data_IF_587262423276
#
_entry.id   IF_587262423276
#
_cell.length_a   1.000
_cell.length_b   1.000
_cell.length_c   1.000
_cell.angle_alpha   90.00
_cell.angle_beta   90.00
_cell.angle_gamma   90.00
#
_symmetry.space_group_name_H-M   'P 1'
#
loop_
_entity.id
_entity.type
_entity.pdbx_description
1 polymer ?
#
# COMPACT_ATOMS: atom_id res chain seq x y z
N UNK A 1 -13.79 4.16 7.21
CA UNK A 1 -12.34 4.83 6.74
C UNK A 1 -11.65 4.46 7.49
N UNK A 2 -9.93 3.98 7.32
CA UNK A 2 -8.68 4.65 8.27
C UNK A 2 -7.92 4.78 7.91
N UNK A 3 -7.77 6.01 8.21
CA UNK A 3 -5.77 6.87 7.07
C UNK A 3 -4.82 6.93 8.12
N UNK A 4 -3.44 6.73 7.68
CA UNK A 4 -2.35 6.78 8.52
C UNK A 4 -1.25 7.58 7.21
N UNK A 5 -0.80 8.16 8.31
CA UNK A 5 0.36 9.06 7.27
C UNK A 5 2.08 8.20 6.95
N UNK A 6 1.69 6.84 7.43
CA UNK A 6 2.85 5.79 7.01
C UNK A 6 2.37 4.79 8.04
N UNK A 7 4.14 3.64 6.69
CA UNK A 7 3.81 2.31 7.05
C UNK A 7 4.08 1.91 8.45
N UNK A 8 4.36 2.87 9.70
CA UNK A 8 3.87 2.56 10.71
C UNK A 8 2.95 1.89 11.44
N UNK A 9 1.85 2.47 10.50
CA UNK A 9 0.28 2.11 10.83
C UNK A 9 -0.25 1.98 12.14
N UNK A 10 -0.13 2.86 12.94
CA UNK A 10 -0.65 2.92 14.12
C UNK A 10 -1.83 3.45 14.43
N UNK A 11 -2.83 3.46 13.59
CA UNK A 11 -4.26 3.64 13.63
C UNK A 11 -4.88 2.23 12.99
N UNK A 12 -3.82 1.41 12.34
CA UNK A 12 -4.04 0.08 11.98
C UNK A 12 -5.14 -0.07 10.82
N UNK A 13 -5.07 0.78 10.03
CA UNK A 13 -5.76 1.55 8.85
C UNK A 13 -6.22 0.21 8.08
N UNK A 14 -5.87 -1.08 7.70
CA UNK A 14 -5.89 -2.14 7.09
C UNK A 14 -7.03 -2.92 8.07
N UNK A 15 -7.33 -2.66 9.31
CA UNK A 15 -8.58 -3.25 9.75
C UNK A 15 -9.47 -2.67 9.72
N UNK A 16 -9.62 -1.63 8.94
CA UNK A 16 -11.28 -1.10 8.50
C UNK A 16 -11.70 -1.35 7.07
N UNK A 17 -13.22 -0.91 6.94
CA UNK A 17 -13.37 -1.45 5.66
C UNK A 17 -12.46 -1.05 4.29
N UNK A 18 -11.92 0.32 4.43
CA UNK A 18 -11.20 0.62 3.51
C UNK A 18 -10.09 1.65 4.11
N UNK A 19 -8.90 1.23 4.09
CA UNK A 19 -7.69 1.55 4.73
C UNK A 19 -7.02 2.15 3.86
N UNK A 20 -6.29 3.47 4.27
CA UNK A 20 -5.34 4.24 3.36
C UNK A 20 -3.93 4.29 4.34
N UNK A 21 -2.87 4.19 3.97
CA UNK A 21 -1.21 4.55 4.41
C UNK A 21 -0.60 5.08 3.70
N UNK A 22 0.03 6.26 3.85
CA UNK A 22 1.32 6.97 3.57
C UNK A 22 2.05 5.72 2.99
N UNK A 23 2.51 5.73 1.99
CA UNK A 23 4.20 5.01 1.18
C UNK A 23 5.01 5.40 0.70
N UNK A 24 5.72 5.07 0.07
CA UNK A 24 7.05 5.78 -0.81
C UNK A 24 7.46 4.29 -1.85
N UNK A 25 7.22 4.78 -3.08
CA UNK A 25 8.16 4.25 -4.24
C UNK A 25 9.25 4.88 -4.02
N UNK A 26 10.31 3.35 -4.34
CA UNK A 26 11.91 4.33 -4.34
C UNK A 26 12.50 3.02 -5.49
N UNK A 27 13.54 4.04 -5.86
CA UNK A 27 14.40 3.61 -7.07
C UNK A 27 15.80 3.65 -6.40
N UNK A 28 16.88 3.07 -6.77
CA UNK A 28 17.91 3.20 -6.39
C UNK A 28 18.62 4.21 -7.70
N UNK A 29 19.86 4.46 -7.29
CA UNK A 29 20.55 5.22 -8.19
C UNK A 29 22.14 4.89 -7.74
N UNK A 30 22.54 3.93 -8.92
CA UNK A 30 23.88 3.70 -8.68
C UNK A 30 25.02 4.38 -8.73
N UNK A 31 24.69 5.42 -9.74
CA UNK A 31 26.31 6.76 -9.63
C UNK A 31 26.15 7.63 -8.34
N UNK A 32 24.95 7.44 -7.59
CA UNK A 32 25.27 8.39 -6.05
C UNK A 32 25.39 7.56 -4.91
N UNK A 33 25.73 5.93 -5.51
CA UNK A 33 25.99 5.58 -4.27
C UNK A 33 27.70 4.78 -3.67
N UNK A 34 28.03 5.20 -3.05
CA UNK A 34 29.16 4.73 -1.85
C UNK A 34 29.30 3.22 -1.50
N UNK A 35 28.00 1.99 -1.70
CA UNK A 35 27.88 1.15 -1.27
C UNK A 35 28.22 0.86 0.15
N UNK A 36 27.74 1.60 0.99
CA UNK A 36 28.06 2.05 2.88
C UNK A 36 27.15 1.24 2.96
N UNK A 37 26.57 0.16 2.57
CA UNK A 37 25.35 -0.41 2.86
C UNK A 37 24.33 -0.24 4.39
N UNK A 38 24.15 1.25 4.56
CA UNK A 38 23.50 1.76 5.33
C UNK A 38 22.14 1.85 5.14
N UNK A 39 21.36 1.07 3.91
CA UNK A 39 19.94 1.53 3.60
C UNK A 39 19.97 -0.12 3.75
N UNK A 40 20.68 -1.04 3.49
CA UNK A 40 20.33 -2.38 3.93
C UNK A 40 19.80 -2.83 5.44
N UNK A 41 21.03 -2.11 6.61
CA UNK A 41 21.04 -2.16 7.52
C UNK A 41 19.20 -1.50 8.46
N UNK A 42 19.11 -0.38 7.59
CA UNK A 42 17.71 0.66 7.31
C UNK A 42 16.63 -0.33 7.21
N UNK A 43 16.73 -1.14 6.41
CA UNK A 43 15.53 -1.90 5.87
C UNK A 43 14.82 -3.10 6.90
N UNK A 44 14.32 -2.62 7.93
CA UNK A 44 13.07 -3.77 8.52
C UNK A 44 12.85 -4.58 8.34
N UNK A 45 12.42 -4.54 6.79
CA UNK A 45 11.77 -5.72 6.23
C UNK A 45 12.62 -6.57 5.41
N UNK A 46 13.99 -6.48 5.56
CA UNK A 46 15.26 -7.64 4.76
C UNK A 46 15.01 -7.56 3.33
N UNK A 47 14.49 -6.62 2.76
CA UNK A 47 13.95 -5.81 1.67
C UNK A 47 15.39 -5.74 0.73
N UNK A 48 16.55 -4.90 1.01
CA UNK A 48 17.60 -4.19 0.56
C UNK A 48 18.52 -5.30 0.95
N UNK A 49 19.70 -5.87 -0.02
CA UNK A 49 20.51 -6.26 -0.08
C UNK A 49 21.80 -5.91 -1.02
N UNK A 50 22.77 -5.48 -0.17
CA UNK A 50 24.15 -4.93 -0.44
C UNK A 50 25.31 -5.68 -1.04
N UNK A 51 25.56 -5.82 -2.39
CA UNK A 51 26.60 -6.98 -2.36
C UNK A 51 27.29 -6.68 -3.38
N UNK A 52 28.73 -7.12 -4.04
CA UNK A 52 29.57 -6.82 -5.01
C UNK A 52 29.11 -5.35 -5.80
N UNK A 53 29.56 -4.19 -4.94
CA UNK A 53 28.88 -3.34 -5.01
C UNK A 53 27.64 -2.96 -6.10
N UNK A 54 26.94 -3.76 -5.90
CA UNK A 54 25.31 -3.35 -6.11
C UNK A 54 24.32 -3.58 -5.11
N UNK A 55 23.30 -2.84 -5.53
CA UNK A 55 22.31 -2.53 -4.22
C UNK A 55 21.12 -3.63 -4.67
N UNK A 56 20.13 -4.78 -4.08
CA UNK A 56 19.03 -4.98 -4.90
C UNK A 56 17.95 -4.71 -4.16
N UNK A 57 17.05 -5.07 -4.37
CA UNK A 57 15.54 -4.60 -3.79
C UNK A 57 15.04 -5.69 -4.05
N UNK A 58 14.05 -6.39 -3.11
CA UNK A 58 13.06 -7.59 -2.87
C UNK A 58 11.99 -6.59 -3.30
N UNK A 59 11.18 -6.72 -4.39
CA UNK A 59 9.78 -5.98 -4.45
C UNK A 59 8.73 -7.04 -3.42
N UNK A 60 8.44 -7.64 -3.06
CA UNK A 60 7.87 -9.05 -2.45
C UNK A 60 7.81 -8.73 -0.61
N UNK A 61 9.17 -8.55 -0.13
CA UNK A 61 9.51 -7.53 0.74
C UNK A 61 9.16 -6.40 1.66
N UNK A 62 9.30 -5.73 0.36
CA UNK A 62 9.16 -4.33 0.52
C UNK A 62 7.81 -3.67 0.96
N UNK A 63 8.03 -2.95 2.16
CA UNK A 63 6.38 -2.15 2.19
C UNK A 63 6.34 -0.58 1.79
N UNK A 64 7.25 -0.25 1.05
CA UNK A 64 7.18 1.12 1.19
C UNK A 64 7.57 2.16 2.28
N UNK A 65 8.18 1.76 2.98
CA UNK A 65 8.28 2.45 3.96
C UNK A 65 9.19 3.90 3.93
N UNK A 66 10.09 3.62 2.87
CA UNK A 66 10.92 4.79 2.62
C UNK A 66 12.31 5.08 3.53
N UNK A 67 12.47 4.07 4.53
CA UNK A 67 13.61 4.17 5.19
C UNK A 67 14.69 4.47 4.62
N UNK A 68 14.93 3.50 3.54
CA UNK A 68 16.48 3.51 2.26
C UNK A 68 16.52 4.93 2.06
N UNK A 69 15.42 5.81 1.60
CA UNK A 69 15.75 7.31 1.21
C UNK A 69 16.44 7.79 1.98
N UNK A 70 15.88 7.99 3.50
CA UNK A 70 16.15 8.67 4.90
C UNK A 70 17.42 8.16 5.26
N UNK A 71 17.84 6.99 5.33
CA UNK A 71 19.11 6.89 5.90
C UNK A 71 20.21 6.67 4.84
N UNK A 72 19.99 6.98 3.57
CA UNK A 72 21.06 7.10 2.57
C UNK A 72 22.19 8.17 3.03
N UNK A 73 23.27 8.76 3.44
CA UNK A 73 24.08 9.68 3.41
C UNK A 73 24.37 10.99 1.98
N UNK A 74 24.46 9.31 1.09
CA UNK A 74 24.85 10.06 -0.59
C UNK A 74 22.96 10.44 -1.59
N UNK A 75 22.37 10.57 -1.10
CA UNK A 75 21.02 10.32 -1.98
C UNK A 75 20.99 9.27 -2.53
N UNK A 76 21.47 8.32 -2.68
CA UNK A 76 21.51 7.03 -3.61
C UNK A 76 19.98 6.65 -3.86
N UNK A 77 19.01 6.82 -3.05
CA UNK A 77 17.86 6.21 -3.44
C UNK A 77 16.99 7.88 -3.49
N UNK A 78 16.17 7.77 -4.80
CA UNK A 78 14.87 8.51 -5.02
C UNK A 78 13.50 7.64 -4.24
N UNK A 79 13.12 8.80 -4.17
CA UNK A 79 11.67 8.60 -3.63
C UNK A 79 10.68 9.28 -3.63
N UNK A 80 9.21 8.60 -4.36
CA UNK A 80 8.16 9.24 -4.67
C UNK A 80 6.81 8.94 -4.02
N UNK A 81 6.44 9.83 -3.24
CA UNK A 81 5.50 9.83 -1.95
C UNK A 81 3.97 8.69 -2.77
N UNK A 82 3.59 8.44 -2.13
CA UNK A 82 1.63 8.06 -2.62
C UNK A 82 1.64 7.31 -1.41
N UNK A 83 -0.18 6.93 -2.22
CA UNK A 83 -0.79 5.98 -0.88
C UNK A 83 -1.10 4.52 -1.10
N UNK A 84 -1.04 3.78 -0.29
CA UNK A 84 -1.50 2.20 -0.19
C UNK A 84 -3.13 2.34 0.48
N UNK A 85 -3.38 1.60 -0.63
CA UNK A 85 -4.68 1.30 -0.14
C UNK A 85 -5.11 0.07 0.66
N UNK A 86 -6.17 -0.42 1.17
CA UNK A 86 -6.62 -2.07 1.45
C UNK A 86 -8.18 -1.61 2.20
N UNK A 87 -8.80 -2.98 1.22
CA UNK A 87 -10.01 -3.13 1.16
C UNK A 87 -10.78 -4.28 2.29
N UNK A 88 -11.61 -4.21 2.45
CA UNK A 88 -12.27 -5.41 3.48
C UNK A 88 -11.68 -5.56 4.69
N UNK A 89 -11.08 -4.96 5.61
CA UNK A 89 -10.38 -5.17 6.70
C UNK A 89 -11.89 -4.96 7.94
N UNK A 90 -11.69 -5.66 8.66
CA UNK A 90 -12.84 -5.51 10.03
C UNK A 90 -12.20 -5.57 11.50
N UNK A 91 -12.99 -4.81 12.25
CA UNK A 91 -12.51 -4.81 13.60
C UNK A 91 -13.28 -5.07 14.46
N UNK A 92 -13.42 -5.84 15.52
CA UNK A 92 -14.89 -6.32 16.31
C UNK A 92 -14.48 -7.62 16.99
N UNK A 93 -15.24 -8.32 16.98
CA UNK A 93 -15.40 -9.85 17.88
C UNK A 93 -14.50 -10.60 16.78
N UNK A 94 -14.20 -10.44 15.50
CA UNK A 94 -13.65 -10.88 14.25
C UNK A 94 -13.06 -10.33 13.86
N UNK A 95 -11.23 -9.74 13.77
CA UNK A 95 -10.69 -9.15 12.91
C UNK A 95 -10.02 -9.60 11.45
N UNK A 96 -9.75 -8.96 10.70
CA UNK A 96 -9.57 -9.28 9.26
C UNK A 96 -8.76 -7.86 9.03
N UNK A 97 -8.16 -8.18 8.12
CA UNK A 97 -7.06 -7.07 7.41
C UNK A 97 -7.40 -7.30 6.13
N UNK A 98 -7.79 -6.02 5.82
CA UNK A 98 -8.41 -5.72 4.34
C UNK A 98 -6.83 -6.06 3.12
N UNK A 99 -7.12 -6.40 2.00
CA UNK A 99 -5.88 -6.80 1.35
C UNK A 99 -5.64 -5.23 0.37
N UNK A 100 -4.38 -4.98 0.13
CA UNK A 100 -4.08 -4.37 -0.79
C UNK A 100 -4.03 -4.88 -2.39
N UNK A 101 -4.76 -4.20 -3.19
CA UNK A 101 -5.43 -5.11 -4.59
C UNK A 101 -4.37 -4.15 -5.35
N UNK A 102 -3.93 -3.10 -5.29
CA UNK A 102 -3.49 -2.66 -6.13
C UNK A 102 -1.99 -1.96 -5.39
N UNK A 103 -0.71 -1.58 -6.94
CA UNK A 103 0.24 -0.79 -6.43
C UNK A 103 0.01 0.14 -5.54
N UNK A 104 1.07 1.20 -5.10
CA UNK A 104 0.93 2.29 -4.61
C UNK A 104 0.64 3.59 -5.77
N UNK A 105 -0.36 4.15 -5.06
CA UNK A 105 -1.25 5.15 -5.67
C UNK A 105 -0.57 6.58 -5.61
N UNK A 106 -0.11 7.09 -6.86
CA UNK A 106 1.19 8.54 -6.62
C UNK A 106 0.14 9.51 -6.58
N UNK A 107 -1.10 9.39 -6.78
CA UNK A 107 -2.08 10.83 -7.23
C UNK A 107 -3.30 10.79 -6.44
N UNK A 108 -3.84 11.96 -5.75
CA UNK A 108 -5.10 12.03 -5.29
C UNK A 108 -6.20 11.65 -5.77
N UNK A 109 -6.29 12.26 -7.46
CA UNK A 109 -7.07 11.56 -8.17
C UNK A 109 -7.49 10.48 -8.20
N UNK A 110 -6.96 9.75 -8.88
CA UNK A 110 -6.70 7.87 -8.61
C UNK A 110 -7.25 7.66 -7.58
N UNK A 111 -6.72 7.83 -5.78
CA UNK A 111 -6.70 7.96 -4.76
C UNK A 111 -8.31 7.92 -4.71
N UNK A 112 -9.28 9.11 -5.31
CA UNK A 112 -10.28 9.55 -4.81
C UNK A 112 -11.10 8.58 -5.98
N UNK A 113 -10.74 8.46 -7.55
CA UNK A 113 -11.58 7.81 -8.32
C UNK A 113 -11.78 5.97 -7.81
N UNK A 114 -10.78 5.86 -6.86
CA UNK A 114 -10.35 4.28 -6.68
C UNK A 114 -11.18 4.18 -5.22
N UNK A 115 -11.41 4.75 -4.39
CA UNK A 115 -12.25 5.32 -3.23
C UNK A 115 -14.07 5.46 -3.34
N UNK A 116 -13.84 5.70 -4.64
CA UNK A 116 -15.79 6.22 -4.71
C UNK A 116 -15.78 5.05 -5.72
N UNK A 117 -15.31 3.96 -6.26
CA UNK A 117 -15.37 2.91 -6.98
C UNK A 117 -15.38 1.89 -5.87
N UNK A 118 -15.31 1.97 -4.77
CA UNK A 118 -15.16 1.12 -4.01
C UNK A 118 -16.69 1.25 -2.68
N UNK A 119 -17.02 2.71 -2.46
CA UNK A 119 -17.90 2.75 -2.01
C UNK A 119 -19.07 2.67 -3.06
N UNK A 120 -19.57 3.23 -4.67
CA UNK A 120 -20.21 2.69 -4.97
C UNK A 120 -20.54 1.15 -5.07
N UNK A 121 -19.63 0.27 -5.21
CA UNK A 121 -19.50 -1.13 -5.13
C UNK A 121 -20.28 -1.19 -3.98
N UNK A 122 -19.96 -1.14 -2.72
CA UNK A 122 -20.55 -1.46 -1.72
C UNK A 122 -22.45 -1.09 -1.47
N UNK A 123 -22.62 0.28 -1.81
CA UNK A 123 -23.81 0.81 -2.13
C UNK A 123 -24.77 -0.62 -3.14
N UNK A 124 -24.25 -0.29 -4.18
CA UNK A 124 -25.40 -1.29 -4.76
C UNK A 124 -26.00 -2.42 -4.24
N UNK A 125 -24.65 -3.07 -3.54
CA UNK A 125 -24.20 -4.86 -3.10
C UNK A 125 -24.78 -5.28 -1.90
N UNK A 126 -24.39 -3.76 -1.04
CA UNK A 126 -24.40 -4.21 0.24
C UNK A 126 -25.97 -4.49 1.22
N UNK A 127 -26.40 -5.26 2.07
CA UNK A 127 -27.57 -5.70 2.67
C UNK A 127 -27.89 -4.36 3.82
N UNK A 128 -28.82 -3.82 4.62
CA UNK A 128 -29.27 -2.90 5.39
C UNK A 128 -28.54 -3.93 6.88
N UNK A 129 -27.32 -2.93 7.63
CA UNK A 129 -26.42 -3.13 8.58
C UNK A 129 -25.17 -3.93 8.17
N UNK A 130 -25.38 -4.66 6.48
CA UNK A 130 -23.59 -5.64 6.54
C UNK A 130 -22.67 -4.56 6.65
N UNK A 131 -21.36 -4.88 7.29
CA UNK A 131 -20.04 -4.70 7.01
C UNK A 131 -19.51 -5.20 5.43
N UNK A 132 -18.52 -4.27 4.91
CA UNK A 132 -17.97 -4.27 3.82
C UNK A 132 -17.44 -5.74 3.41
N UNK A 133 -16.54 -6.35 4.56
CA UNK A 133 -16.03 -7.53 4.40
C UNK A 133 -17.53 -8.61 4.12
N UNK A 134 -17.97 -8.28 4.75
CA UNK A 134 -19.41 -9.66 4.72
C UNK A 134 -19.69 -9.09 3.49
N UNK A 135 -19.97 -8.57 2.71
CA UNK A 135 -21.00 -7.72 1.55
C UNK A 135 -19.64 -8.49 0.25
N UNK A 136 -18.47 -8.52 0.53
CA UNK A 136 -17.52 -9.23 -0.39
C UNK A 136 -17.79 -10.43 -0.30
N UNK A 137 -17.48 -11.33 0.67
CA UNK A 137 -17.58 -11.98 0.95
C UNK A 137 -18.92 -12.99 0.83
N UNK A 138 -20.10 -12.52 0.50
CA UNK A 138 -21.39 -13.51 0.08
C UNK A 138 -21.52 -12.46 -1.61
N UNK A 139 -21.04 -11.51 -2.01
CA UNK A 139 -21.13 -11.12 -3.46
C UNK A 139 -20.16 -11.98 -4.67
N UNK A 140 -19.18 -12.48 -3.74
CA UNK A 140 -17.81 -12.65 -4.52
C UNK A 140 -17.15 -11.65 -4.50
N UNK A 141 -15.38 -11.77 -4.79
CA UNK A 141 -14.62 -11.08 -4.49
C UNK A 141 -14.15 -10.22 -6.19
N UNK A 142 -14.48 -11.25 -7.18
CA UNK A 142 -13.86 -10.79 -8.51
C UNK A 142 -14.32 -9.72 -8.88
N UNK A 143 -15.76 -9.37 -8.58
CA UNK A 143 -16.17 -8.36 -9.48
C UNK A 143 -15.60 -6.81 -9.02
N UNK A 144 -15.85 -7.02 -7.42
CA UNK A 144 -14.95 -5.95 -6.69
C UNK A 144 -13.37 -5.52 -7.52
N UNK A 145 -12.50 -6.72 -7.06
CA UNK A 145 -11.04 -6.39 -8.15
C UNK A 145 -11.11 -6.13 -9.22
N UNK A 146 -12.28 -6.52 -10.33
CA UNK A 146 -11.91 -5.67 -11.68
C UNK A 146 -12.61 -4.40 -11.57
N UNK A 147 -13.81 -3.60 -10.72
CA UNK A 147 -14.44 -2.57 -10.41
C UNK A 147 -13.10 -1.66 -9.85
N UNK A 148 -12.39 -2.02 -8.76
CA UNK A 148 -11.26 -1.62 -8.50
C UNK A 148 -10.13 -1.15 -9.46
N UNK A 149 -9.85 -1.91 -9.93
CA UNK A 149 -8.58 -2.15 -11.12
C UNK A 149 -9.12 -1.37 -12.29
N UNK A 150 -10.24 -1.52 -12.63
CA UNK A 150 -10.74 -0.47 -13.95
C UNK A 150 -10.93 1.33 -13.76
N UNK A 151 -11.44 1.10 -12.17
CA UNK A 151 -11.28 2.64 -11.41
C UNK A 151 -9.36 2.88 -11.40
N UNK A 152 -9.06 2.36 -11.10
CA UNK A 152 -7.23 2.59 -10.97
C UNK A 152 -7.15 2.73 -12.43
N UNK A 153 -6.89 2.17 -13.64
CA UNK A 153 -6.66 2.59 -14.75
C UNK A 153 -7.48 3.85 -15.73
N UNK A 154 -8.61 4.11 -14.73
CA UNK A 154 -8.89 5.35 -15.67
C UNK A 154 -10.00 5.10 -16.51
N UNK A 155 -10.71 3.70 -16.08
CA UNK A 155 -12.02 3.32 -17.27
C UNK A 155 -13.04 3.59 -16.97
#
# INVERSE_FOLDING_TARGET
FGVTGCQNNCLKAEENDIGVKGGMDVTWVEDKCINCGVCEKACRMGAISCANNTVTIDRTKCNNCGRCVKACPTEAWEGQSGYIVSFGGLFGNQIYKGEQLLPLIKDEETLFRVTDAAIGFFEKNANPGERFRLTLQRVGEDEFRKAIKDAYEGK
#
